data_IF_173222662847
#
_entry.id   IF_173222662847
#
_cell.length_a   1.000
_cell.length_b   1.000
_cell.length_c   1.000
_cell.angle_alpha   90.00
_cell.angle_beta   90.00
_cell.angle_gamma   90.00
#
_symmetry.space_group_name_H-M   'P 1'
#
loop_
_entity.id
_entity.type
_entity.pdbx_description
1 polymer ?
#
# COMPACT_ATOMS: atom_id res chain seq x y z
N UNK A 1 -15.04 16.88 -0.64
CA UNK A 1 -14.27 15.56 -1.67
C UNK A 1 -13.06 16.26 -2.07
N UNK A 2 -11.92 15.44 -2.92
CA UNK A 2 -10.62 16.00 -3.11
C UNK A 2 -10.95 16.62 -4.45
N UNK A 3 -10.44 17.92 -4.43
CA UNK A 3 -10.84 18.64 -6.05
C UNK A 3 -9.38 17.85 -6.74
N UNK A 4 -9.73 17.58 -7.88
CA UNK A 4 -9.12 16.54 -8.84
C UNK A 4 -8.05 17.94 -9.37
N UNK A 5 -8.01 19.22 -9.08
CA UNK A 5 -7.15 20.04 -9.42
C UNK A 5 -6.54 20.57 -8.30
N UNK A 6 -6.70 19.83 -7.16
CA UNK A 6 -5.95 20.67 -6.21
C UNK A 6 -4.54 19.48 -6.08
N UNK A 7 -3.60 20.07 -6.31
CA UNK A 7 -2.41 19.08 -6.87
C UNK A 7 -0.77 20.17 -7.22
N UNK A 8 0.13 19.45 -6.70
CA UNK A 8 1.31 20.42 -6.77
C UNK A 8 2.58 19.57 -7.64
N UNK A 9 2.51 18.20 -8.03
CA UNK A 9 3.04 17.96 -8.76
C UNK A 9 2.16 16.43 -9.66
N UNK A 10 2.56 17.00 -11.33
CA UNK A 10 2.26 16.23 -11.99
C UNK A 10 3.33 15.22 -12.57
N UNK A 11 3.34 14.12 -12.78
CA UNK A 11 4.04 12.98 -13.83
C UNK A 11 3.93 12.12 -14.48
N UNK A 12 4.65 11.81 -15.60
CA UNK A 12 4.10 10.91 -16.48
C UNK A 12 4.79 9.81 -16.29
N UNK A 13 3.57 8.29 -16.33
CA UNK A 13 4.43 6.90 -16.35
C UNK A 13 4.10 6.58 -17.23
N UNK A 14 4.46 5.03 -17.83
CA UNK A 14 4.10 4.04 -18.34
C UNK A 14 4.03 2.80 -17.66
N UNK A 15 2.46 2.18 -17.22
CA UNK A 15 2.30 1.24 -16.96
C UNK A 15 0.99 0.12 -17.19
N UNK A 16 1.34 -0.99 -17.59
CA UNK A 16 1.00 -2.18 -18.44
C UNK A 16 0.80 -1.78 -19.77
N UNK A 17 2.03 -0.89 -20.52
CA UNK A 17 1.60 -0.24 -22.12
C UNK A 17 0.80 -0.15 -22.38
N UNK A 18 0.91 1.22 -20.94
CA UNK A 18 -0.64 2.66 -21.68
C UNK A 18 0.66 4.06 -20.19
N UNK A 19 0.29 4.83 -21.60
CA UNK A 19 0.98 6.10 -20.94
C UNK A 19 -0.11 6.35 -20.19
N UNK A 20 0.13 7.17 -19.30
CA UNK A 20 -0.76 7.55 -17.83
C UNK A 20 0.30 8.92 -17.65
N UNK A 21 -0.48 10.29 -17.72
CA UNK A 21 -0.42 11.74 -16.32
C UNK A 21 -1.22 10.88 -15.15
N UNK A 22 -0.07 11.39 -14.00
CA UNK A 22 -0.44 11.37 -12.60
C UNK A 22 -0.11 12.38 -11.46
N UNK A 23 -1.22 12.93 -10.57
CA UNK A 23 -1.20 14.13 -9.63
C UNK A 23 -0.86 13.24 -8.49
N UNK A 24 0.04 14.07 -7.63
CA UNK A 24 0.32 13.87 -6.26
C UNK A 24 -1.07 13.78 -5.62
N UNK A 25 -1.61 14.44 -5.61
CA UNK A 25 -2.95 13.95 -5.07
C UNK A 25 -3.98 12.54 -5.43
N UNK A 26 -3.45 11.45 -6.09
CA UNK A 26 -3.95 10.46 -6.72
C UNK A 26 -4.80 10.29 -7.64
N UNK A 27 -4.60 11.32 -8.62
CA UNK A 27 -5.66 11.80 -9.90
C UNK A 27 -5.08 11.16 -11.21
N UNK A 28 -5.54 10.15 -11.90
CA UNK A 28 -4.87 10.06 -13.03
C UNK A 28 -5.23 10.09 -14.52
N UNK A 29 -4.68 10.33 -15.50
CA UNK A 29 -5.42 9.93 -16.67
C UNK A 29 -4.58 9.26 -17.75
N UNK A 30 -5.58 8.63 -19.00
CA UNK A 30 -4.47 7.12 -19.33
C UNK A 30 -4.69 8.55 -21.01
N UNK A 31 -3.38 8.04 -21.53
CA UNK A 31 -3.38 9.03 -23.08
C UNK A 31 -4.14 7.77 -23.59
N UNK A 32 -4.53 8.46 -24.88
CA UNK A 32 -5.08 7.67 -26.17
C UNK A 32 -3.43 7.44 -26.91
N UNK A 33 -3.98 5.77 -27.11
CA UNK A 33 -3.11 5.17 -28.75
C UNK A 33 -3.00 5.86 -29.39
N UNK A 34 -1.42 6.24 -29.68
CA UNK A 34 -1.33 6.78 -31.23
C UNK A 34 -1.40 5.91 -32.33
N UNK A 35 -2.56 6.43 -33.30
CA UNK A 35 -3.09 5.61 -34.31
C UNK A 35 -4.39 4.33 -33.35
N UNK A 36 -4.69 4.79 -32.56
CA UNK A 36 -5.70 3.93 -32.00
C UNK A 36 -6.74 4.45 -31.67
N UNK A 37 -8.27 3.73 -31.71
CA UNK A 37 -9.58 4.45 -31.34
C UNK A 37 -9.32 4.96 -29.78
N UNK A 38 -9.37 6.05 -29.70
CA UNK A 38 -9.91 6.86 -28.30
C UNK A 38 -11.32 5.66 -27.75
N UNK A 39 -10.86 5.72 -26.53
CA UNK A 39 -11.67 4.98 -25.70
C UNK A 39 -12.35 6.23 -24.48
N UNK A 40 -13.08 5.77 -24.32
CA UNK A 40 -14.41 6.58 -23.27
C UNK A 40 -13.66 7.46 -22.14
N UNK A 41 -12.56 6.92 -21.55
CA UNK A 41 -12.02 7.13 -20.40
C UNK A 41 -10.44 7.89 -20.66
N UNK A 42 -9.66 7.81 -22.13
CA UNK A 42 -9.08 8.24 -22.61
C UNK A 42 -8.73 10.33 -22.68
N UNK A 43 -7.81 10.65 -21.85
CA UNK A 43 -7.99 11.80 -21.71
C UNK A 43 -8.49 12.54 -20.43
N UNK A 44 -9.25 11.69 -20.00
CA UNK A 44 -9.89 12.04 -18.62
C UNK A 44 -9.76 12.31 -17.73
N UNK A 45 -9.51 13.21 -16.44
CA UNK A 45 -8.44 12.95 -14.89
C UNK A 45 -9.82 12.19 -14.17
N UNK A 46 -9.32 10.98 -13.57
CA UNK A 46 -10.37 10.88 -12.65
C UNK A 46 -9.55 10.02 -11.33
N UNK A 47 -9.54 10.13 -9.93
CA UNK A 47 -9.70 9.13 -8.92
C UNK A 47 -10.00 7.43 -9.21
N UNK A 48 -10.71 7.03 -10.24
CA UNK A 48 -11.12 5.98 -10.60
C UNK A 48 -12.59 5.69 -9.50
N UNK A 49 -13.02 4.32 -9.86
CA UNK A 49 -14.17 3.95 -9.10
C UNK A 49 -13.71 3.03 -8.14
N UNK A 50 -14.60 3.29 -7.28
CA UNK A 50 -14.40 2.00 -5.60
C UNK A 50 -14.95 0.86 -6.53
N UNK A 51 -14.20 0.11 -5.94
CA UNK A 51 -14.52 -1.47 -6.04
C UNK A 51 -14.74 -1.84 -4.44
N UNK A 52 -16.82 -2.20 -4.60
CA UNK A 52 -17.24 -2.58 -3.12
C UNK A 52 -16.42 -4.03 -2.69
N UNK A 53 -16.39 -4.80 -3.37
CA UNK A 53 -15.78 -6.57 -2.78
C UNK A 53 -14.43 -6.14 -1.89
N UNK A 54 -13.99 -5.33 -2.16
CA UNK A 54 -12.37 -5.50 -1.72
C UNK A 54 -11.69 -3.68 -1.25
N UNK A 55 -12.58 -2.77 -1.80
CA UNK A 55 -12.39 -1.09 -0.99
C UNK A 55 -11.38 -0.72 -2.22
N UNK A 56 -10.79 -1.04 -2.88
CA UNK A 56 -10.08 -0.28 -3.91
C UNK A 56 -10.07 0.57 -4.82
N UNK A 57 -9.40 1.57 -5.41
CA UNK A 57 -9.74 2.73 -6.42
C UNK A 57 -9.27 2.15 -7.84
N UNK A 58 -10.35 1.69 -8.95
CA UNK A 58 -10.19 1.27 -10.12
C UNK A 58 -10.14 2.43 -11.08
N UNK A 59 -9.07 2.28 -12.21
CA UNK A 59 -9.59 3.23 -13.32
C UNK A 59 -10.52 2.29 -14.24
N UNK A 60 -10.22 0.76 -14.54
CA UNK A 60 -10.81 -0.15 -15.09
C UNK A 60 -10.38 -1.30 -14.51
N UNK A 61 -11.21 -2.37 -15.69
CA UNK A 61 -11.28 -3.51 -14.67
C UNK A 61 -10.08 -4.35 -14.17
N UNK A 62 -9.57 -4.00 -14.50
CA UNK A 62 -7.54 -4.64 -14.62
C UNK A 62 -6.56 -3.62 -13.78
N UNK A 63 -6.78 -2.37 -13.65
CA UNK A 63 -6.20 -1.35 -13.42
C UNK A 63 -6.19 -0.47 -12.15
N UNK A 64 -5.56 -1.32 -11.07
CA UNK A 64 -5.75 -0.34 -9.94
C UNK A 64 -4.90 1.34 -10.02
N UNK A 65 -5.80 2.68 -9.23
CA UNK A 65 -5.24 3.68 -9.32
C UNK A 65 -3.96 3.61 -8.26
N UNK A 66 -3.84 3.03 -7.19
CA UNK A 66 -2.66 3.04 -6.63
C UNK A 66 -1.61 2.39 -7.14
N UNK A 67 -1.79 1.52 -7.68
CA UNK A 67 -0.59 0.75 -8.46
C UNK A 67 0.17 2.37 -9.88
N UNK A 68 -0.69 2.36 -10.63
CA UNK A 68 -0.34 3.27 -11.46
C UNK A 68 0.44 4.63 -10.37
N UNK A 69 0.10 5.19 -9.63
CA UNK A 69 0.12 6.23 -8.63
C UNK A 69 1.83 5.99 -7.85
N UNK A 70 1.74 4.90 -7.74
CA UNK A 70 2.84 4.15 -7.05
C UNK A 70 4.04 4.33 -8.22
N UNK A 71 4.20 3.24 -9.45
CA UNK A 71 4.73 3.45 -10.45
C UNK A 71 5.00 4.87 -10.85
N UNK A 72 4.24 5.82 -10.82
CA UNK A 72 4.59 7.22 -11.42
C UNK A 72 5.69 8.20 -10.63
N UNK A 73 5.47 7.75 -9.25
CA UNK A 73 6.12 8.61 -8.27
C UNK A 73 7.51 8.21 -7.62
N UNK A 74 7.47 6.75 -7.38
CA UNK A 74 8.23 6.10 -6.76
C UNK A 74 8.84 4.60 -7.68
N UNK A 75 8.82 5.24 -8.67
CA UNK A 75 8.84 4.34 -9.59
C UNK A 75 8.62 3.04 -10.21
N UNK A 76 9.14 1.87 -11.41
CA UNK A 76 8.68 0.76 -11.11
C UNK A 76 8.81 -0.47 -10.30
N UNK A 77 7.72 -1.64 -9.68
CA UNK A 77 8.49 -2.71 -8.88
C UNK A 77 9.88 -2.92 -9.64
N UNK A 78 11.11 -3.01 -9.21
CA UNK A 78 12.23 -3.58 -9.15
C UNK A 78 12.46 -5.01 -8.73
N UNK A 79 11.92 -5.22 -7.86
CA UNK A 79 12.01 -6.48 -6.96
C UNK A 79 10.86 -7.31 -7.41
N UNK A 80 10.65 -8.46 -8.02
CA UNK A 80 9.62 -9.37 -7.57
C UNK A 80 9.05 -10.03 -6.51
N UNK A 81 7.54 -9.56 -6.46
CA UNK A 81 6.86 -10.14 -5.59
C UNK A 81 6.30 -9.17 -4.64
N UNK A 82 6.91 -7.74 -4.44
CA UNK A 82 6.74 -6.32 -4.26
C UNK A 82 5.26 -5.75 -4.59
N UNK A 83 4.61 -5.09 -3.21
CA UNK A 83 3.03 -4.79 -3.54
C UNK A 83 3.00 -3.27 -3.07
N UNK A 84 1.96 -2.91 -3.91
CA UNK A 84 2.07 -1.51 -3.03
C UNK A 84 1.03 -0.96 -2.16
N UNK A 85 1.62 -0.61 -0.56
CA UNK A 85 0.73 -0.43 0.67
C UNK A 85 0.10 0.71 0.65
N UNK A 86 -0.58 0.79 1.03
CA UNK A 86 -1.24 2.58 1.89
C UNK A 86 -1.06 2.67 3.43
N UNK A 87 -0.02 3.69 3.70
CA UNK A 87 0.24 4.01 4.94
C UNK A 87 -0.82 3.97 5.63
N UNK A 88 -1.56 4.62 5.47
CA UNK A 88 -2.60 5.08 6.47
C UNK A 88 -4.21 3.70 6.01
N UNK A 89 -4.05 2.63 5.87
CA UNK A 89 -4.86 1.71 5.52
C UNK A 89 -5.80 1.81 4.78
N UNK A 90 -6.00 3.29 4.34
CA UNK A 90 -7.42 3.51 3.48
C UNK A 90 -7.37 3.38 1.93
N UNK A 91 -7.91 1.79 1.10
CA UNK A 91 -7.31 2.01 0.15
C UNK A 91 -8.08 2.99 -0.65
N UNK A 92 -8.78 3.64 -0.46
CA UNK A 92 -9.32 4.93 -1.70
C UNK A 92 -8.35 6.32 -1.36
N UNK A 93 -7.20 6.17 -0.32
CA UNK A 93 -6.46 7.28 -0.15
C UNK A 93 -4.87 6.91 -1.10
N UNK A 94 -5.61 7.37 -2.12
CA UNK A 94 -4.41 7.14 -3.42
C UNK A 94 -2.87 8.23 -3.78
N UNK A 95 -3.03 9.20 -2.93
CA UNK A 95 -2.16 10.30 -2.41
C UNK A 95 -0.70 9.31 -2.99
N UNK A 96 0.17 10.03 -3.73
CA UNK A 96 1.85 9.98 -3.94
C UNK A 96 2.04 9.41 -2.47
N UNK A 97 2.05 10.45 -1.49
CA UNK A 97 3.09 10.52 -0.03
C UNK A 97 2.28 9.08 0.89
N UNK A 98 0.97 8.42 0.83
CA UNK A 98 0.25 7.86 0.98
C UNK A 98 1.14 5.97 0.95
N UNK A 99 1.44 5.87 -0.29
CA UNK A 99 1.86 4.87 -0.98
C UNK A 99 3.20 4.71 -1.07
N UNK A 100 3.84 3.09 -0.40
CA UNK A 100 5.09 2.97 -0.89
C UNK A 100 4.78 1.63 -1.33
N UNK A 101 6.25 0.98 -2.18
CA UNK A 101 6.67 -0.32 -2.56
C UNK A 101 6.95 -1.25 -1.15
N UNK A 102 6.12 -2.51 -0.91
CA UNK A 102 6.01 -3.33 0.51
C UNK A 102 6.67 -4.43 -0.14
N UNK A 103 7.35 -5.38 0.50
CA UNK A 103 7.76 -6.77 0.36
C UNK A 103 6.36 -7.21 1.07
N UNK A 104 5.72 -8.76 0.80
CA UNK A 104 4.40 -9.18 0.96
C UNK A 104 4.76 -9.10 2.62
N UNK A 105 5.76 -9.33 3.05
CA UNK A 105 6.05 -9.70 4.35
C UNK A 105 5.76 -8.39 5.64
N UNK A 106 6.60 -7.49 4.67
CA UNK A 106 6.17 -6.17 5.16
C UNK A 106 4.64 -5.19 5.29
N UNK A 107 4.48 -5.62 4.18
CA UNK A 107 2.37 -5.22 4.14
C UNK A 107 2.30 -6.23 4.71
N UNK A 108 1.93 -7.66 5.40
CA UNK A 108 1.61 -8.34 6.59
C UNK A 108 1.79 -7.89 7.43
N UNK A 109 2.55 -6.96 8.07
CA UNK A 109 3.38 -6.86 9.43
C UNK A 109 2.83 -5.21 9.85
N UNK A 110 2.71 -4.79 8.35
CA UNK A 110 2.38 -3.48 8.74
C UNK A 110 0.88 -3.37 9.14
N UNK A 111 -0.29 -4.72 8.47
CA UNK A 111 -1.23 -4.72 8.79
C UNK A 111 -1.69 -4.91 10.60
N UNK A 112 -2.66 -4.30 11.06
CA UNK A 112 -2.55 -4.06 12.70
C UNK A 112 -3.14 -5.91 13.82
N UNK A 113 -4.78 -6.09 12.43
CA UNK A 113 -4.99 -7.35 12.63
C UNK A 113 -3.62 -8.88 12.91
N UNK A 114 -2.82 -8.46 11.28
CA UNK A 114 -2.33 -10.16 11.46
C UNK A 114 -1.22 -9.31 12.45
N UNK A 115 -0.63 -8.56 12.41
CA UNK A 115 0.73 -8.05 13.52
C UNK A 115 -0.01 -8.59 14.77
N UNK A 116 -1.32 -8.38 15.44
CA UNK A 116 -1.77 -8.75 16.37
C UNK A 116 -1.75 -10.64 17.19
N UNK A 117 -2.32 -10.93 15.54
CA UNK A 117 -2.10 -12.82 15.57
C UNK A 117 -0.83 -12.97 15.83
N UNK A 118 0.46 -12.42 15.29
CA UNK A 118 1.69 -12.62 14.86
C UNK A 118 1.89 -12.62 16.38
N UNK A 119 2.15 -11.97 17.24
CA UNK A 119 1.98 -11.23 18.63
C UNK A 119 1.57 -12.20 19.43
N UNK A 120 0.42 -12.81 19.81
CA UNK A 120 -0.60 -13.46 20.10
C UNK A 120 0.24 -14.66 19.70
N UNK A 121 0.83 -15.49 18.58
CA UNK A 121 1.01 -16.46 18.27
C UNK A 121 2.76 -16.78 19.23
N UNK A 122 3.59 -15.80 18.63
CA UNK A 122 5.16 -15.80 18.84
C UNK A 122 5.67 -14.74 20.27
N UNK A 123 4.40 -14.41 20.66
CA UNK A 123 5.12 -13.28 21.65
C UNK A 123 5.21 -11.93 20.97
N UNK A 124 6.08 -11.89 20.02
CA UNK A 124 6.44 -10.65 19.28
C UNK A 124 6.63 -10.91 18.33
N UNK A 125 6.98 -9.24 17.23
CA UNK A 125 7.08 -9.76 15.88
C UNK A 125 8.86 -9.72 15.37
N UNK A 126 9.38 -9.68 17.03
CA UNK A 126 11.07 -9.61 16.82
C UNK A 126 11.16 -11.36 16.79
N UNK A 127 10.53 -12.42 17.72
CA UNK A 127 10.35 -13.78 17.52
C UNK A 127 10.21 -14.30 16.70
N UNK A 128 8.56 -13.47 16.01
CA UNK A 128 8.67 -14.71 14.99
C UNK A 128 9.52 -14.16 13.57
N UNK A 129 10.54 -12.83 13.50
CA UNK A 129 11.39 -12.38 12.27
C UNK A 129 12.63 -13.36 13.02
N UNK A 130 12.93 -13.60 14.04
CA UNK A 130 14.27 -14.60 14.87
C UNK A 130 13.58 -15.83 14.27
N UNK A 131 12.49 -16.24 14.49
CA UNK A 131 11.92 -17.84 14.59
C UNK A 131 10.40 -17.97 13.48
N UNK A 132 10.64 -17.45 11.68
CA UNK A 132 9.51 -17.81 11.15
C UNK A 132 8.70 -19.32 11.66
N UNK A 133 9.33 -20.35 11.97
CA UNK A 133 8.57 -21.62 12.46
C UNK A 133 7.56 -21.19 13.70
N UNK A 134 8.10 -20.72 14.45
CA UNK A 134 7.10 -20.18 15.16
C UNK A 134 5.23 -20.38 15.26
N UNK A 135 5.30 -19.88 14.16
CA UNK A 135 3.65 -20.15 13.50
C UNK A 135 3.26 -21.38 13.06
N UNK A 136 2.62 -22.54 14.15
CA UNK A 136 2.82 -23.50 14.16
C UNK A 136 1.48 -23.82 13.49
N UNK A 137 1.00 -25.23 13.30
CA UNK A 137 -0.22 -25.74 12.29
C UNK A 137 -1.39 -25.69 12.73
N UNK A 138 -1.11 -25.86 13.93
CA UNK A 138 -2.73 -25.91 14.87
C UNK A 138 -4.02 -24.93 14.85
N UNK A 139 -3.58 -23.79 14.36
CA UNK A 139 -4.00 -22.06 14.75
C UNK A 139 -3.71 -21.39 13.47
N UNK A 140 -2.91 -22.16 12.43
CA UNK A 140 -2.49 -20.84 11.77
C UNK A 140 -4.12 -20.96 10.29
N UNK A 141 -4.30 -19.54 9.98
CA UNK A 141 -5.12 -19.14 8.93
C UNK A 141 -4.25 -19.82 7.71
N UNK A 142 -4.37 -20.41 6.73
CA UNK A 142 -4.11 -20.95 5.76
C UNK A 142 -3.20 -20.02 4.91
N UNK A 143 -3.35 -18.54 4.93
CA UNK A 143 -3.12 -17.21 4.82
C UNK A 143 -1.40 -17.30 5.05
N UNK A 144 -1.22 -17.94 6.64
CA UNK A 144 0.16 -17.46 7.43
C UNK A 144 1.08 -18.89 6.78
N UNK A 145 0.95 -19.73 6.33
CA UNK A 145 1.91 -20.62 6.48
C UNK A 145 2.77 -20.80 5.21
N UNK A 146 2.45 -19.72 5.05
CA UNK A 146 3.87 -19.19 3.78
C UNK A 146 4.99 -18.65 4.68
N UNK A 147 4.64 -17.82 5.74
CA UNK A 147 5.44 -16.95 6.55
C UNK A 147 6.29 -18.20 7.45
N UNK A 148 6.35 -19.27 7.38
CA UNK A 148 7.28 -20.09 8.12
C UNK A 148 8.30 -20.28 7.16
N UNK A 149 8.56 -19.94 5.84
CA UNK A 149 9.40 -19.91 4.52
C UNK A 149 10.13 -18.65 4.36
N UNK A 150 10.27 -17.83 5.16
CA UNK A 150 10.61 -16.41 5.71
C UNK A 150 12.34 -16.85 5.63
N UNK A 151 13.04 -16.13 4.90
CA UNK A 151 14.49 -16.65 4.73
C UNK A 151 14.56 -15.76 5.69
N UNK A 152 16.18 -15.87 6.93
CA UNK A 152 16.99 -15.18 7.51
C UNK A 152 17.42 -13.46 7.12
N UNK A 153 17.15 -13.54 5.46
CA UNK A 153 17.83 -12.21 4.87
C UNK A 153 16.36 -11.51 4.52
N UNK A 154 15.11 -11.79 4.39
CA UNK A 154 13.89 -11.32 4.07
C UNK A 154 13.08 -10.63 5.25
N UNK A 155 13.75 -11.68 6.33
CA UNK A 155 13.47 -11.30 7.87
C UNK A 155 14.55 -9.64 8.75
N UNK A 156 15.86 -10.16 8.12
CA UNK A 156 16.51 -8.66 8.16
C UNK A 156 16.18 -7.68 7.50
N UNK A 157 15.75 -7.63 6.47
CA UNK A 157 15.32 -6.65 5.67
C UNK A 157 14.44 -5.69 6.44
N UNK A 158 12.94 -6.86 6.45
CA UNK A 158 12.45 -6.28 7.11
C UNK A 158 12.05 -5.65 7.88
N UNK A 159 12.65 -6.22 9.26
CA UNK A 159 12.77 -5.46 10.59
C UNK A 159 13.64 -4.24 10.51
N UNK A 160 14.80 -4.15 9.39
CA UNK A 160 15.21 -2.79 9.33
C UNK A 160 14.84 -1.77 8.63
N UNK A 161 14.03 -1.93 7.33
CA UNK A 161 12.63 -0.95 7.04
C UNK A 161 11.57 -0.70 8.12
N UNK A 162 11.42 -1.66 8.98
CA UNK A 162 10.26 -1.27 10.08
C UNK A 162 10.39 -0.69 11.46
N UNK A 163 11.68 -0.13 11.59
CA UNK A 163 12.80 0.20 12.60
C UNK A 163 12.94 1.74 11.64
N UNK A 164 13.13 1.46 10.35
CA UNK A 164 13.40 2.73 9.55
C UNK A 164 11.97 3.76 9.24
N UNK A 165 10.83 3.06 9.10
CA UNK A 165 9.07 3.71 8.90
C UNK A 165 9.03 4.15 10.28
N UNK A 166 9.27 3.30 11.46
CA UNK A 166 8.61 3.87 12.93
C UNK A 166 9.93 5.13 13.37
N UNK A 167 10.60 5.37 12.67
CA UNK A 167 11.42 6.74 12.95
C UNK A 167 11.10 7.97 11.55
N UNK A 168 10.84 7.82 10.52
CA UNK A 168 10.13 8.69 9.56
C UNK A 168 8.60 9.42 10.44
N UNK A 169 8.92 10.63 11.01
CA UNK A 169 7.80 11.34 11.08
C UNK A 169 6.86 12.13 9.56
N UNK A 170 5.80 10.76 9.71
CA UNK A 170 4.93 10.69 9.05
C UNK A 170 4.06 11.64 9.37
N UNK A 171 4.01 12.94 8.65
CA UNK A 171 2.90 13.96 8.77
C UNK A 171 1.61 13.35 8.31
N UNK A 172 0.63 12.84 8.72
CA UNK A 172 -0.47 12.23 8.08
C UNK A 172 -1.51 13.37 7.48
N UNK A 173 -1.03 13.68 6.29
CA UNK A 173 -2.46 14.37 5.70
C UNK A 173 -3.27 13.75 5.70
N UNK A 174 -3.99 15.14 6.47
CA UNK A 174 -5.30 14.42 7.22
C UNK A 174 -6.05 14.24 5.89
N UNK A 175 -6.62 12.94 5.80
CA UNK A 175 -7.59 12.16 4.97
C UNK A 175 -8.49 13.17 4.81
N UNK A 176 -8.90 13.23 3.13
CA UNK A 176 -10.03 14.21 2.84
C UNK A 176 -11.25 13.57 4.13
N UNK A 177 -12.01 14.80 4.17
CA UNK A 177 -13.65 14.39 5.27
C UNK A 177 -14.43 13.81 4.31
N UNK A 178 -14.17 12.16 4.05
CA UNK A 178 -15.29 12.01 3.64
C UNK A 178 -16.03 11.56 4.55
N UNK A 179 -17.60 11.53 4.05
CA UNK A 179 -18.82 11.28 4.78
C UNK A 179 -18.64 9.36 5.31
N UNK A 180 -18.90 9.23 6.28
CA UNK A 180 -19.27 7.75 6.94
C UNK A 180 -17.91 6.76 7.18
N UNK A 181 -18.09 6.33 8.13
CA UNK A 181 -17.58 5.30 8.78
C UNK A 181 -16.31 4.67 8.98
N UNK A 182 -15.80 5.11 10.30
CA UNK A 182 -14.26 4.59 10.36
C UNK A 182 -13.19 5.64 10.28
N UNK A 183 -12.96 6.42 10.81
CA UNK A 183 -11.90 7.22 11.32
C UNK A 183 -11.21 7.01 11.98
N UNK A 184 -10.12 5.41 12.21
CA UNK A 184 -9.80 4.80 12.62
C UNK A 184 -8.29 5.91 12.91
N UNK A 185 -8.82 6.81 14.07
CA UNK A 185 -7.12 7.90 14.63
C UNK A 185 -6.03 6.80 14.70
N UNK A 186 -5.50 6.57 13.84
CA UNK A 186 -4.17 5.59 14.15
C UNK A 186 -3.02 6.33 14.78
N UNK A 187 -3.04 7.77 15.86
CA UNK A 187 -2.63 8.18 16.52
C UNK A 187 -1.63 7.33 17.89
N UNK A 188 -2.52 6.09 17.79
CA UNK A 188 -1.33 5.08 18.48
C UNK A 188 -0.46 3.71 18.19
N UNK A 189 -0.15 4.41 16.79
CA UNK A 189 0.86 3.28 16.25
C UNK A 189 2.35 4.09 16.59
N UNK A 190 2.64 4.99 17.35
CA UNK A 190 3.63 5.39 17.98
C UNK A 190 4.60 4.28 18.99
N UNK A 191 5.23 3.58 18.52
CA UNK A 191 6.60 3.31 19.03
C UNK A 191 6.54 3.13 20.38
N UNK A 192 5.62 3.17 21.32
CA UNK A 192 5.66 2.81 22.45
C UNK A 192 5.10 1.48 23.02
N UNK A 193 5.54 0.12 22.38
CA UNK A 193 5.60 -1.18 22.55
C UNK A 193 6.72 -1.81 22.12
N UNK A 194 7.58 -1.38 21.55
CA UNK A 194 9.17 -1.69 21.71
C UNK A 194 9.48 -1.48 23.49
N UNK A 195 8.94 -1.96 24.04
CA UNK A 195 9.38 -2.78 25.46
C UNK A 195 9.75 -4.14 25.40
N UNK A 196 11.47 -3.94 26.11
CA UNK A 196 12.21 -4.70 26.26
C UNK A 196 11.50 -6.57 26.99
#
# INVERSE_FOLDING_TARGET
>A
MVDIDDYKVEVSCEYKGETYSVRDNGAIMRHPKKGGRTRSLDGKWTFGKKNEANGYMFFSSNIRVHQVVATAFWGQNKEEGMVVDHKDTNRCNNRAENLHWVTKLENVLNNPITRRRIINICGSVEAFLKNPALIRDSSADPNFTWMRTVSEEEAAKCKANLERWSKEDVEFLNPPKGNGLGAVSYTHLRAHETVL
#
